data_IF_934470823848
#
_entry.id   IF_934470823848
#
_cell.length_a   1.000
_cell.length_b   1.000
_cell.length_c   1.000
_cell.angle_alpha   90.00
_cell.angle_beta   90.00
_cell.angle_gamma   90.00
#
_symmetry.space_group_name_H-M   'P 1'
#
loop_
_entity.id
_entity.type
_entity.pdbx_description
1 polymer ?
#
# COMPACT_ATOMS: atom_id res chain seq x y z
N UNK A 1 17.49 -19.65 -43.07
CA UNK A 1 18.35 -19.59 -42.25
C UNK A 1 18.12 -18.12 -41.29
N UNK A 2 17.33 -17.21 -41.90
CA UNK A 2 16.96 -15.97 -41.43
C UNK A 2 16.14 -15.53 -40.21
N UNK A 3 14.88 -16.37 -40.55
CA UNK A 3 13.85 -16.23 -40.34
C UNK A 3 14.32 -16.96 -38.20
N UNK A 4 14.91 -18.05 -38.17
CA UNK A 4 15.51 -18.61 -36.74
C UNK A 4 16.35 -17.40 -35.94
N UNK A 5 17.36 -16.98 -36.68
CA UNK A 5 17.69 -16.08 -36.06
C UNK A 5 17.25 -15.44 -35.67
N UNK A 6 16.32 -14.49 -36.21
CA UNK A 6 15.45 -13.32 -35.80
C UNK A 6 14.29 -13.82 -34.50
N UNK A 7 13.96 -14.95 -34.31
CA UNK A 7 13.26 -15.43 -33.33
C UNK A 7 14.11 -15.30 -32.34
N UNK A 8 15.07 -15.89 -32.61
CA UNK A 8 16.46 -16.25 -30.90
C UNK A 8 16.71 -14.56 -30.04
N UNK A 9 16.67 -13.80 -31.14
CA UNK A 9 17.18 -12.19 -31.73
C UNK A 9 15.95 -11.92 -30.23
N UNK A 10 14.51 -11.71 -30.67
CA UNK A 10 13.30 -11.58 -29.99
C UNK A 10 13.26 -11.96 -28.98
N UNK A 11 13.49 -13.32 -28.33
CA UNK A 11 12.93 -14.36 -27.72
C UNK A 11 14.60 -13.88 -26.27
N UNK A 12 15.55 -13.16 -26.79
CA UNK A 12 16.77 -12.80 -25.79
C UNK A 12 16.44 -11.17 -25.10
N UNK A 13 15.64 -10.18 -26.53
CA UNK A 13 15.34 -8.97 -26.17
C UNK A 13 14.19 -8.83 -25.17
N UNK A 14 13.50 -10.13 -25.34
CA UNK A 14 12.09 -10.11 -24.34
C UNK A 14 12.69 -10.40 -22.68
N UNK A 15 13.16 -11.91 -22.74
CA UNK A 15 13.93 -12.19 -21.85
C UNK A 15 14.90 -11.33 -20.73
N UNK A 16 15.47 -10.36 -21.61
CA UNK A 16 16.51 -9.36 -21.02
C UNK A 16 15.74 -8.47 -20.45
N UNK A 17 14.92 -7.73 -21.21
CA UNK A 17 13.72 -6.68 -21.08
C UNK A 17 13.17 -6.95 -19.38
N UNK A 18 12.23 -7.99 -19.51
CA UNK A 18 11.51 -8.21 -17.99
C UNK A 18 12.25 -8.37 -16.89
N UNK A 19 13.50 -8.51 -16.36
CA UNK A 19 14.66 -8.47 -15.20
C UNK A 19 14.99 -6.80 -15.10
N UNK A 20 15.22 -6.16 -16.35
CA UNK A 20 15.72 -4.61 -16.44
C UNK A 20 14.78 -4.04 -16.39
N UNK A 21 13.53 -4.24 -16.43
CA UNK A 21 11.99 -3.10 -16.23
C UNK A 21 11.99 -3.40 -14.80
N UNK A 22 12.30 -4.97 -14.63
CA UNK A 22 11.77 -5.10 -12.69
C UNK A 22 12.72 -3.91 -11.91
N UNK A 23 13.68 -4.10 -12.10
CA UNK A 23 14.70 -3.23 -11.39
C UNK A 23 14.78 -1.97 -11.53
N UNK A 24 14.51 -1.24 -13.05
CA UNK A 24 14.02 -0.12 -13.09
C UNK A 24 13.20 0.90 -12.43
N UNK A 25 11.84 -0.12 -12.66
CA UNK A 25 10.47 -0.16 -11.48
C UNK A 25 11.15 0.16 -10.16
N UNK A 26 11.16 -1.07 -9.18
CA UNK A 26 11.95 -1.28 -8.12
C UNK A 26 12.52 0.06 -8.24
N UNK A 27 13.53 0.76 -8.55
CA UNK A 27 14.28 1.96 -8.51
C UNK A 27 13.55 3.39 -8.59
N UNK A 28 12.22 3.38 -9.09
CA UNK A 28 11.47 4.10 -9.36
C UNK A 28 10.75 4.42 -8.44
N UNK A 29 10.22 3.50 -7.94
CA UNK A 29 8.93 3.54 -6.78
C UNK A 29 9.29 3.60 -5.69
N UNK A 30 11.13 3.32 -5.40
CA UNK A 30 11.19 3.21 -4.28
C UNK A 30 11.68 4.92 -3.70
N UNK A 31 10.64 5.98 -4.85
CA UNK A 31 11.27 7.43 -4.22
C UNK A 31 9.64 7.78 -3.87
N UNK A 32 9.51 8.38 -3.25
CA UNK A 32 7.89 8.98 -3.05
C UNK A 32 7.23 10.07 -3.70
N UNK A 33 7.85 10.73 -4.35
CA UNK A 33 8.11 11.42 -5.77
C UNK A 33 7.74 10.81 -6.81
N UNK A 34 8.21 9.81 -6.67
CA UNK A 34 7.30 8.77 -8.35
C UNK A 34 5.88 8.27 -8.57
N UNK A 35 5.97 8.46 -7.14
CA UNK A 35 4.11 7.72 -7.11
C UNK A 35 3.31 8.97 -7.22
N UNK A 36 3.77 10.16 -7.08
CA UNK A 36 2.92 11.33 -7.67
C UNK A 36 2.95 12.13 -8.57
N UNK A 37 4.25 11.70 -9.62
CA UNK A 37 4.47 11.92 -10.69
C UNK A 37 3.57 11.81 -11.98
N UNK A 38 2.56 10.54 -11.66
CA UNK A 38 1.82 10.48 -12.64
C UNK A 38 0.76 11.62 -13.16
N UNK A 39 0.38 12.61 -12.27
CA UNK A 39 -1.19 12.98 -11.79
C UNK A 39 -0.49 14.75 -11.86
N UNK A 40 -1.03 15.28 -13.08
CA UNK A 40 -0.14 16.43 -13.79
C UNK A 40 -1.26 17.50 -13.60
N UNK A 41 -2.60 17.27 -13.10
CA UNK A 41 -3.67 18.72 -13.23
C UNK A 41 -4.31 18.69 -11.53
N UNK A 42 -5.57 19.52 -11.32
CA UNK A 42 -4.73 20.07 -10.09
C UNK A 42 -5.87 20.88 -9.06
N UNK A 43 -7.04 19.70 -9.11
CA UNK A 43 -8.16 20.24 -8.36
C UNK A 43 -7.30 19.81 -6.79
N UNK A 44 -7.14 18.66 -6.50
CA UNK A 44 -6.52 17.51 -5.48
C UNK A 44 -6.45 16.04 -6.13
N UNK A 45 -5.98 15.49 -7.00
CA UNK A 45 -5.45 14.13 -6.94
C UNK A 45 -5.14 13.33 -5.57
N UNK A 46 -6.08 11.87 -5.63
CA UNK A 46 -6.01 11.26 -4.68
C UNK A 46 -4.76 11.05 -4.23
N UNK A 47 -3.48 10.57 -4.97
CA UNK A 47 -2.12 10.47 -4.53
C UNK A 47 -1.51 12.04 -3.93
N UNK A 48 -1.95 12.48 -4.93
CA UNK A 48 -0.86 14.06 -3.85
C UNK A 48 -1.43 14.60 -2.81
N UNK A 49 -2.80 14.34 -2.63
CA UNK A 49 -3.61 14.47 -0.97
C UNK A 49 -2.80 13.54 -0.50
N UNK A 50 -2.61 12.35 -0.51
CA UNK A 50 -2.35 11.32 0.67
C UNK A 50 -0.92 11.19 0.27
N UNK A 51 -0.10 11.93 -0.75
CA UNK A 51 1.06 12.31 -0.15
C UNK A 51 1.46 13.54 0.72
N UNK A 52 0.54 14.07 0.61
CA UNK A 52 0.64 15.75 1.46
C UNK A 52 0.21 14.95 2.72
N UNK A 53 -0.96 14.13 3.25
CA UNK A 53 -1.25 13.45 4.29
C UNK A 53 0.16 12.83 5.27
N UNK A 54 0.66 12.34 4.18
CA UNK A 54 2.30 11.29 4.31
C UNK A 54 2.91 12.31 4.59
N UNK A 55 3.25 13.65 4.09
CA UNK A 55 3.96 14.14 4.45
C UNK A 55 4.34 15.31 5.45
N UNK A 56 3.10 15.59 6.17
CA UNK A 56 2.63 16.49 7.49
C UNK A 56 3.31 16.30 8.60
N UNK A 57 3.90 17.16 8.79
CA UNK A 57 4.00 17.17 10.95
C UNK A 57 3.89 18.28 11.38
N UNK A 58 3.23 17.88 12.76
CA UNK A 58 3.83 16.71 13.29
C UNK A 58 2.27 15.56 12.73
N UNK A 59 2.73 13.86 12.72
CA UNK A 59 1.62 13.26 12.47
C UNK A 59 0.35 13.55 12.98
N UNK A 60 -0.63 13.91 11.41
CA UNK A 60 -2.08 13.75 11.86
C UNK A 60 -2.96 12.29 11.87
N UNK A 61 -2.15 11.51 10.90
CA UNK A 61 -2.23 10.02 10.54
C UNK A 61 -1.15 8.47 10.41
N UNK A 62 -1.93 8.05 10.54
CA UNK A 62 -1.11 7.23 10.45
C UNK A 62 0.09 6.66 9.71
N UNK A 63 -0.25 6.84 8.21
CA UNK A 63 1.11 7.00 7.30
C UNK A 63 1.95 8.25 7.95
N UNK A 64 1.49 9.47 8.04
CA UNK A 64 2.58 10.49 8.63
C UNK A 64 3.06 9.87 9.74
N UNK A 65 2.73 9.33 10.77
CA UNK A 65 3.47 8.81 11.74
C UNK A 65 4.37 7.67 11.61
N UNK A 66 4.40 6.36 10.51
CA UNK A 66 5.16 5.54 10.14
C UNK A 66 6.48 6.85 9.22
N UNK A 67 6.12 7.79 8.68
CA UNK A 67 7.05 8.78 7.94
C UNK A 67 8.02 9.02 9.30
N UNK A 68 7.20 9.20 10.17
CA UNK A 68 8.18 10.23 11.35
C UNK A 68 8.90 8.99 12.54
N UNK A 69 8.91 7.46 12.56
CA UNK A 69 9.50 6.49 12.80
C UNK A 69 10.55 6.28 12.09
N UNK A 70 10.14 6.81 10.93
CA UNK A 70 11.63 6.07 10.29
C UNK A 70 12.34 7.24 9.04
N UNK A 71 13.10 7.96 9.48
CA UNK A 71 13.69 8.80 8.13
C UNK A 71 13.63 8.26 6.81
N UNK A 72 13.23 7.49 6.93
CA UNK A 72 13.27 7.08 5.10
C UNK A 72 12.19 5.96 4.91
N UNK A 73 11.00 6.49 5.62
CA UNK A 73 9.85 5.51 4.93
C UNK A 73 9.32 5.70 3.99
N UNK A 74 8.81 4.97 2.62
CA UNK A 74 8.84 5.18 1.75
C UNK A 74 6.93 4.70 1.45
N UNK A 75 6.22 5.34 0.64
CA UNK A 75 4.96 4.14 -0.09
C UNK A 75 5.21 2.96 -0.34
N UNK A 76 6.05 2.86 -1.01
CA UNK A 76 6.40 1.14 -1.54
C UNK A 76 6.76 0.67 0.08
N UNK A 77 7.01 0.60 1.33
CA UNK A 77 7.10 -0.11 2.51
C UNK A 77 5.85 -0.85 2.42
N UNK A 78 4.53 -0.27 2.95
CA UNK A 78 3.40 -0.73 2.65
C UNK A 78 2.78 -1.16 1.76
N UNK A 79 2.89 -0.31 0.65
CA UNK A 79 2.45 -0.95 -1.10
C UNK A 79 3.13 -1.50 -1.68
N UNK A 80 3.81 -2.16 -1.52
CA UNK A 80 4.84 -2.89 -2.08
C UNK A 80 4.49 -4.20 -2.26
N UNK A 81 3.83 -4.83 -1.53
CA UNK A 81 3.08 -6.09 -0.97
C UNK A 81 4.35 -6.58 -0.41
N UNK A 82 4.04 -7.81 0.29
CA UNK A 82 5.30 -8.47 1.10
C UNK A 82 5.32 -9.54 0.86
N UNK A 83 4.28 -10.53 0.22
CA UNK A 83 4.92 -11.38 -0.29
C UNK A 83 5.16 -11.61 -2.08
N UNK A 84 6.05 -12.40 -2.62
CA UNK A 84 6.06 -12.04 -3.72
C UNK A 84 5.06 -12.14 -5.01
N UNK A 85 4.36 -13.03 -4.70
CA UNK A 85 2.89 -13.08 -5.58
C UNK A 85 1.96 -12.17 -5.46
N UNK A 86 1.96 -11.20 -3.98
CA UNK A 86 1.93 -9.71 -3.82
C UNK A 86 2.32 -8.65 -4.80
N UNK A 87 3.97 -8.87 -4.37
CA UNK A 87 4.52 -8.33 -5.14
C UNK A 87 4.55 -7.93 -7.18
N UNK A 88 3.95 -9.01 -7.28
CA UNK A 88 3.61 -9.02 -8.68
C UNK A 88 2.37 -8.93 -9.23
N UNK A 89 1.72 -9.22 -8.15
CA UNK A 89 0.18 -8.08 -8.27
C UNK A 89 0.15 -6.43 -8.61
N UNK A 90 1.24 -6.59 -7.56
CA UNK A 90 1.20 -4.42 -7.11
C UNK A 90 1.92 -4.05 -8.24
N UNK A 91 2.48 -4.88 -9.25
CA UNK A 91 3.78 -4.90 -10.70
C UNK A 91 2.71 -4.51 -11.76
N UNK A 92 1.66 -5.62 -11.81
CA UNK A 92 0.65 -5.82 -12.72
C UNK A 92 -0.04 -5.03 -12.29
N UNK A 93 -0.57 -3.97 -11.72
CA UNK A 93 -1.48 -2.50 -11.45
C UNK A 93 -0.91 -1.68 -12.25
N UNK A 94 0.55 -1.39 -11.63
CA UNK A 94 1.26 -0.33 -11.90
C UNK A 94 1.90 -0.56 -13.73
N UNK A 95 2.19 -1.73 -14.01
CA UNK A 95 2.61 -1.99 -15.67
C UNK A 95 1.19 -1.41 -16.06
N UNK A 96 0.19 -1.88 -15.88
CA UNK A 96 -1.44 -1.88 -16.52
C UNK A 96 -1.74 0.14 -16.63
N UNK A 97 -1.25 0.83 -15.53
CA UNK A 97 -1.66 1.65 -15.58
C UNK A 97 -0.68 3.20 -15.99
N UNK A 98 0.65 2.72 -16.10
CA UNK A 98 1.79 2.94 -16.63
C UNK A 98 1.34 2.85 -18.07
N UNK A 99 0.86 1.79 -19.21
CA UNK A 99 0.33 1.70 -19.91
C UNK A 99 -0.88 2.53 -20.39
N UNK A 100 -1.60 2.68 -19.80
CA UNK A 100 -2.70 3.76 -19.85
C UNK A 100 -2.34 5.28 -20.20
N UNK A 101 -1.26 5.46 -18.94
CA UNK A 101 -0.48 6.71 -18.93
C UNK A 101 -0.04 7.10 -20.24
N UNK A 102 0.91 6.12 -20.58
CA UNK A 102 1.42 6.19 -22.20
C UNK A 102 0.80 7.06 -23.66
N UNK A 103 -1.06 5.93 -23.17
CA UNK A 103 -1.83 6.35 -23.92
C UNK A 103 -2.42 7.28 -23.89
N UNK A 104 -2.37 8.22 -22.73
CA UNK A 104 -3.24 9.43 -22.62
C UNK A 104 -4.71 9.07 -22.23
N UNK A 105 -5.04 7.92 -21.92
CA UNK A 105 -5.92 7.11 -21.12
C UNK A 105 -6.16 6.63 -19.70
N UNK A 106 -4.67 7.68 -19.00
CA UNK A 106 -5.24 7.37 -17.55
C UNK A 106 -6.37 8.06 -16.56
N UNK A 107 -6.60 7.42 -16.13
CA UNK A 107 -7.57 8.32 -15.36
C UNK A 107 -7.16 7.40 -13.48
N UNK A 108 -6.74 8.50 -12.64
CA UNK A 108 -6.59 8.15 -11.19
C UNK A 108 -7.79 7.53 -10.97
N UNK A 109 -7.44 5.86 -10.25
CA UNK A 109 -8.31 5.47 -9.24
C UNK A 109 -9.07 6.00 -7.98
N UNK A 110 -10.37 6.26 -7.84
CA UNK A 110 -10.86 6.60 -6.40
C UNK A 110 -10.43 5.55 -5.26
N UNK A 111 -10.17 4.83 -5.57
CA UNK A 111 -9.85 3.77 -4.19
C UNK A 111 -8.39 2.94 -4.42
N UNK A 112 -8.24 2.04 -3.91
CA UNK A 112 -6.94 1.14 -3.63
C UNK A 112 -7.40 0.10 -4.47
N UNK A 113 -6.33 -0.11 -5.25
CA UNK A 113 -6.75 -1.07 -6.82
C UNK A 113 -6.15 -2.41 -5.69
N UNK A 114 -5.15 -2.55 -5.20
CA UNK A 114 -4.69 -3.72 -4.54
C UNK A 114 -4.67 -3.68 -2.76
N UNK A 115 -5.58 -4.16 -1.92
CA UNK A 115 -5.77 -3.83 -0.51
C UNK A 115 -4.38 -4.19 -0.21
N UNK A 116 -4.06 -3.02 1.09
CA UNK A 116 -3.19 -3.69 2.15
C UNK A 116 -3.64 -5.39 3.07
N UNK A 117 -2.42 -5.83 3.28
CA UNK A 117 -3.07 -7.14 3.95
C UNK A 117 -2.11 -7.38 4.85
N UNK A 118 -2.75 -8.01 6.08
CA UNK A 118 -1.54 -8.04 7.71
C UNK A 118 -0.36 -8.43 7.40
N UNK A 119 -0.01 -9.42 6.03
CA UNK A 119 1.15 -9.40 5.96
C UNK A 119 2.29 -8.13 5.66
N UNK A 120 1.66 -7.20 4.86
CA UNK A 120 2.39 -5.83 4.57
C UNK A 120 2.62 -5.75 6.09
N UNK A 121 1.99 -5.11 6.81
CA UNK A 121 2.00 -4.30 7.97
C UNK A 121 3.03 -5.55 8.80
N UNK A 122 3.07 -6.61 8.64
CA UNK A 122 3.97 -7.90 9.64
C UNK A 122 5.30 -7.73 9.11
N UNK A 123 5.57 -7.10 7.77
CA UNK A 123 6.83 -6.63 7.20
C UNK A 123 8.05 -5.92 8.62
N UNK A 124 6.93 -5.30 9.58
CA UNK A 124 8.38 -4.47 10.56
C UNK A 124 7.12 -4.58 11.49
N UNK A 125 5.93 -4.92 11.89
CA UNK A 125 5.27 -5.03 13.36
C UNK A 125 5.03 -7.09 13.26
N UNK A 126 4.86 -7.26 14.88
CA UNK A 126 4.43 -8.64 15.11
C UNK A 126 3.64 -8.04 15.01
N UNK A 127 2.78 -9.66 14.21
CA UNK A 127 1.34 -9.73 14.01
C UNK A 127 0.09 -9.45 15.32
N UNK A 128 1.12 -9.95 16.66
CA UNK A 128 0.80 -9.59 17.83
C UNK A 128 1.79 -9.32 18.82
N UNK A 129 2.27 -8.41 20.20
CA UNK A 129 2.98 -8.39 20.93
C UNK A 129 1.44 -8.38 22.24
N UNK A 130 1.72 -9.37 23.15
CA UNK A 130 0.77 -8.65 24.59
C UNK A 130 1.38 -7.60 24.77
N UNK A 131 2.66 -7.31 24.97
CA UNK A 131 3.10 -6.41 25.66
C UNK A 131 2.68 -4.74 25.13
N UNK A 132 1.99 -4.76 24.07
CA UNK A 132 1.24 -3.58 23.34
C UNK A 132 -0.17 -4.34 23.28
N UNK A 133 -0.77 -4.95 23.79
CA UNK A 133 -2.65 -5.26 24.07
C UNK A 133 -2.97 -4.09 24.70
N UNK A 134 -4.30 -3.47 23.36
CA UNK A 134 -4.82 -2.90 24.08
C UNK A 134 -6.47 -3.36 24.00
N UNK A 135 -7.31 -2.83 24.53
CA UNK A 135 -8.40 -4.07 24.58
C UNK A 135 -8.93 -5.07 23.91
N UNK A 136 -8.93 -4.74 22.60
CA UNK A 136 -9.36 -5.34 21.79
C UNK A 136 -8.18 -6.56 21.54
N UNK A 137 -6.70 -6.28 21.25
CA UNK A 137 -6.12 -7.19 20.77
C UNK A 137 -5.90 -8.02 21.93
N UNK A 138 -5.60 -7.41 23.33
CA UNK A 138 -6.01 -8.59 24.33
C UNK A 138 -7.28 -9.67 24.93
N UNK A 139 -7.42 -9.50 23.57
CA UNK A 139 -8.87 -10.95 23.57
C UNK A 139 -8.67 -11.47 22.57
N UNK A 140 -8.20 -12.95 22.76
CA UNK A 140 -7.47 -13.86 21.89
C UNK A 140 -8.39 -14.76 20.79
N UNK A 141 -9.51 -14.52 20.86
CA UNK A 141 -10.50 -14.67 19.95
C UNK A 141 -10.62 -13.58 18.64
N UNK A 142 -10.55 -12.74 19.11
CA UNK A 142 -9.98 -11.45 17.53
C UNK A 142 -8.76 -11.37 17.13
N UNK A 143 -7.43 -12.08 17.50
CA UNK A 143 -6.19 -12.28 16.73
C UNK A 143 -6.12 -14.52 16.30
N UNK A 144 -7.18 -14.52 16.36
CA UNK A 144 -7.51 -15.56 15.43
C UNK A 144 -7.57 -15.86 13.92
N UNK A 145 -6.80 -16.88 13.36
CA UNK A 145 -6.79 -16.55 12.09
C UNK A 145 -8.16 -17.14 11.26
N UNK A 146 -8.99 -17.21 12.22
CA UNK A 146 -10.16 -17.89 11.65
C UNK A 146 -10.97 -16.27 11.47
N UNK A 147 -10.58 -14.98 12.35
CA UNK A 147 -10.63 -13.84 12.43
C UNK A 147 -10.37 -13.34 11.95
N UNK A 148 -9.60 -12.98 10.20
CA UNK A 148 -9.27 -11.99 9.49
C UNK A 148 -9.58 -11.06 9.23
N UNK A 149 -9.57 -10.05 10.42
CA UNK A 149 -9.27 -8.82 9.87
C UNK A 149 -8.10 -7.97 9.27
N UNK A 150 -8.22 -7.51 8.17
CA UNK A 150 -6.89 -7.05 8.00
C UNK A 150 -6.70 -5.77 9.01
N UNK A 151 -5.65 -5.35 8.86
CA UNK A 151 -5.04 -4.04 9.98
C UNK A 151 -5.86 -2.54 9.42
N UNK A 152 -5.59 -2.53 8.64
CA UNK A 152 -6.28 -1.23 7.85
C UNK A 152 -7.66 -1.35 7.85
N UNK A 153 -8.61 -2.39 8.10
CA UNK A 153 -9.95 -2.78 8.82
C UNK A 153 -10.21 -1.25 9.65
N UNK A 154 -9.52 -1.52 10.65
CA UNK A 154 -9.37 -0.85 11.76
C UNK A 154 -8.61 0.15 11.81
N UNK A 155 -7.04 0.63 11.37
CA UNK A 155 -6.43 1.22 11.49
C UNK A 155 -6.28 2.23 10.16
N UNK A 156 -6.91 2.83 10.41
CA UNK A 156 -7.03 3.83 8.57
C UNK A 156 -5.67 4.70 8.49
N UNK A 157 -5.01 4.36 7.45
CA UNK A 157 -3.61 5.21 7.15
C UNK A 157 -3.56 6.62 6.86
N UNK A 158 -4.29 7.07 6.05
CA UNK A 158 -4.30 8.37 5.39
C UNK A 158 -5.21 9.19 6.35
N UNK A 159 -6.73 9.31 6.19
CA UNK A 159 -7.41 10.26 7.25
C UNK A 159 -6.92 10.92 8.10
N UNK A 160 -6.82 12.15 7.84
CA UNK A 160 -6.46 13.06 9.21
C UNK A 160 -6.73 13.30 10.59
N UNK A 161 -6.52 13.48 11.69
CA UNK A 161 -7.25 14.20 12.72
C UNK A 161 -7.41 13.04 13.56
N UNK A 162 -6.77 12.04 13.49
CA UNK A 162 -6.77 10.69 14.43
C UNK A 162 -4.98 10.88 15.28
N UNK A 163 -5.70 10.30 16.59
CA UNK A 163 -4.28 10.45 17.51
C UNK A 163 -3.30 9.67 17.81
N UNK A 164 -2.26 9.37 17.80
CA UNK A 164 -1.22 8.50 18.36
C UNK A 164 -2.17 7.82 19.57
N UNK A 165 -2.47 8.50 20.82
CA UNK A 165 -2.81 8.18 21.62
C UNK A 165 -4.19 7.10 21.56
N UNK A 166 -5.05 6.86 20.31
CA UNK A 166 -6.09 5.96 19.78
C UNK A 166 -5.56 5.23 18.82
N UNK A 167 -4.13 4.91 18.28
CA UNK A 167 -3.62 4.18 17.34
C UNK A 167 -4.50 4.52 15.74
N UNK A 168 -4.35 5.92 15.96
CA UNK A 168 -5.34 6.33 14.99
C UNK A 168 -6.37 5.64 14.55
N UNK A 169 -7.22 4.87 15.10
CA UNK A 169 -8.15 4.50 14.92
C UNK A 169 -9.25 5.14 14.79
N UNK A 170 -10.71 5.25 13.27
CA UNK A 170 -11.85 5.91 13.24
C UNK A 170 -13.04 5.50 14.39
N UNK A 171 -13.57 5.73 15.18
CA UNK A 171 -14.64 5.59 16.00
C UNK A 171 -15.96 5.00 15.12
N UNK A 172 -16.26 5.78 14.05
CA UNK A 172 -16.98 5.01 12.92
C UNK A 172 -17.11 3.73 12.40
N UNK A 173 -15.60 3.54 11.78
CA UNK A 173 -15.09 2.55 10.64
C UNK A 173 -14.99 1.83 12.08
N UNK A 174 -14.86 1.40 13.37
CA UNK A 174 -14.60 0.33 14.29
C UNK A 174 -15.57 0.33 14.84
N UNK A 175 -16.63 1.23 15.25
CA UNK A 175 -18.08 0.54 15.14
C UNK A 175 -18.51 -0.52 14.27
N UNK A 176 -18.48 -0.01 13.11
CA UNK A 176 -19.06 -0.90 11.77
C UNK A 176 -18.39 -2.44 11.87
N UNK A 177 -16.49 -2.23 11.84
CA UNK A 177 -16.05 -3.61 12.15
C UNK A 177 -16.76 -4.14 13.16
N UNK A 178 -16.98 -3.53 14.42
CA UNK A 178 -17.21 -4.47 15.53
C UNK A 178 -18.85 -4.98 15.17
N UNK A 179 -19.87 -4.27 14.62
CA UNK A 179 -20.97 -4.87 14.56
C UNK A 179 -21.59 -6.32 13.43
N UNK A 180 -20.15 -6.16 12.67
CA UNK A 180 -19.76 -7.48 11.83
C UNK A 180 -19.99 -8.45 12.58
N UNK A 181 -20.25 -8.89 13.99
CA UNK A 181 -20.08 -9.82 15.52
C UNK A 181 -20.68 -9.52 16.45
N UNK A 182 -20.68 -8.06 16.65
CA UNK A 182 -21.61 -7.80 17.74
C UNK A 182 -22.62 -7.35 17.55
N UNK A 183 -24.05 -8.21 18.01
CA UNK A 183 -25.17 -7.07 17.70
C UNK A 183 -25.30 -5.87 18.73
N UNK A 184 -24.62 -5.56 19.58
CA UNK A 184 -25.09 -4.72 20.55
C UNK A 184 -24.33 -3.47 20.16
N UNK A 185 -23.94 -2.87 18.73
CA UNK A 185 -23.14 -1.95 18.43
C UNK A 185 -23.75 -1.12 17.25
#
# INVERSE_FOLDING_TARGET
MCVRRLGWIALLVLAASAPAGWLISDRLESRNEFCTSCHLDAATPLHEQKAADFAEGPASSLAAAHREAKLEFRCIDCHGGASFANRLRVKSVAARDALRYLLGRFEEPQTMQHPLWNEDCAKCHGVYSPARADAFHAIEVHNLPAFEFDCVECHDAHPKGRRASLAYLQSERLVAVCRNCHEEF
#
